data_IF_087058805451
#
_entry.id   IF_087058805451
#
_cell.length_a   1.000
_cell.length_b   1.000
_cell.length_c   1.000
_cell.angle_alpha   90.00
_cell.angle_beta   90.00
_cell.angle_gamma   90.00
#
_symmetry.space_group_name_H-M   'P 1'
#
loop_
_entity.id
_entity.type
_entity.pdbx_description
1 polymer ?
#
# COMPACT_ATOMS: atom_id res chain seq x y z
N UNK A 1 -4.92 6.80 8.78
CA UNK A 1 -5.21 8.05 8.43
C UNK A 1 -4.24 8.76 9.71
N UNK A 2 -4.18 8.74 10.60
CA UNK A 2 -3.21 9.26 11.52
C UNK A 2 -1.57 9.34 11.49
N UNK A 3 -1.24 8.02 10.41
CA UNK A 3 -0.10 8.23 9.52
C UNK A 3 -0.04 9.06 8.59
N UNK A 4 -0.79 9.00 7.67
CA UNK A 4 -0.59 10.18 6.57
C UNK A 4 -0.50 11.85 7.19
N UNK A 5 -1.53 12.21 8.35
CA UNK A 5 -1.28 13.08 9.11
C UNK A 5 0.23 13.73 9.28
N UNK A 6 0.62 13.03 10.06
CA UNK A 6 1.90 12.70 11.02
C UNK A 6 2.99 13.21 9.84
N UNK A 7 2.92 12.11 8.72
CA UNK A 7 4.04 12.61 6.98
C UNK A 7 3.78 13.98 6.99
N UNK A 8 2.40 14.86 7.12
CA UNK A 8 2.27 15.52 5.99
C UNK A 8 2.41 16.93 7.03
N UNK A 9 2.39 16.85 7.89
CA UNK A 9 3.48 17.55 9.40
C UNK A 9 4.51 17.75 9.31
N UNK A 10 4.83 17.00 9.10
CA UNK A 10 6.58 16.29 9.18
C UNK A 10 7.31 17.62 7.84
N UNK A 11 6.44 17.06 6.56
CA UNK A 11 6.85 17.33 4.93
C UNK A 11 6.75 18.96 5.39
N UNK A 12 5.62 20.01 5.73
CA UNK A 12 4.95 21.29 5.67
C UNK A 12 6.26 21.93 7.17
N UNK A 13 6.38 20.83 8.36
CA UNK A 13 7.61 21.27 9.04
C UNK A 13 8.93 21.79 8.50
N UNK A 14 9.50 20.51 7.56
CA UNK A 14 10.93 20.84 7.22
C UNK A 14 11.09 21.57 6.15
N UNK A 15 9.88 21.89 5.02
CA UNK A 15 9.64 22.96 4.30
C UNK A 15 9.53 24.33 4.72
N UNK A 16 8.83 24.36 5.67
CA UNK A 16 9.14 25.55 6.55
C UNK A 16 10.31 26.33 7.01
N UNK A 17 10.92 25.18 7.76
CA UNK A 17 11.99 25.24 8.11
C UNK A 17 13.33 25.61 6.70
N UNK A 18 13.20 25.21 6.10
CA UNK A 18 14.01 25.31 4.84
C UNK A 18 13.69 26.72 4.15
N UNK A 19 12.53 26.97 4.15
CA UNK A 19 12.43 28.30 3.29
C UNK A 19 12.44 29.56 4.12
N UNK A 20 12.36 29.55 5.33
CA UNK A 20 13.05 30.32 6.61
C UNK A 20 14.84 30.49 6.37
N UNK A 21 15.47 29.41 6.43
CA UNK A 21 16.46 29.46 6.18
C UNK A 21 17.31 30.05 4.81
N UNK A 22 16.54 30.15 3.63
CA UNK A 22 17.07 30.66 2.47
C UNK A 22 15.99 32.00 2.43
N UNK A 23 15.81 32.62 3.39
CA UNK A 23 14.74 33.86 3.39
C UNK A 23 13.32 33.44 2.23
N UNK A 24 13.03 32.88 2.03
CA UNK A 24 11.79 32.63 0.71
C UNK A 24 10.72 32.93 1.01
N UNK A 25 9.93 34.01 0.72
CA UNK A 25 8.95 34.34 0.79
C UNK A 25 7.54 32.98 0.47
N UNK A 26 6.79 32.24 1.48
CA UNK A 26 6.25 31.29 1.00
C UNK A 26 4.43 31.47 0.95
N UNK A 27 4.30 32.56 1.36
CA UNK A 27 3.03 32.90 1.75
C UNK A 27 2.35 33.16 0.31
N UNK A 28 2.55 33.26 -0.96
CA UNK A 28 2.09 32.99 -2.10
C UNK A 28 2.56 32.26 -2.90
N UNK A 29 1.46 31.30 -3.38
CA UNK A 29 1.70 30.09 -4.33
C UNK A 29 2.51 30.46 -5.82
N UNK A 30 3.70 29.48 -5.18
CA UNK A 30 4.66 30.12 -7.22
C UNK A 30 4.20 30.05 -8.02
N UNK A 31 4.47 31.23 -8.70
CA UNK A 31 4.40 31.10 -10.03
C UNK A 31 5.27 30.50 -10.68
N UNK A 32 4.77 29.74 -11.93
CA UNK A 32 5.64 28.66 -12.67
C UNK A 32 6.36 29.72 -14.14
N UNK A 33 7.45 30.17 -13.35
CA UNK A 33 8.56 30.92 -14.38
C UNK A 33 9.58 30.27 -14.83
N UNK A 34 10.18 30.16 -16.05
CA UNK A 34 10.99 29.40 -16.78
C UNK A 34 12.18 29.48 -16.52
N UNK A 35 12.55 30.62 -16.16
CA UNK A 35 14.03 31.09 -15.92
C UNK A 35 13.98 31.28 -14.55
N UNK A 36 14.23 30.79 -13.46
CA UNK A 36 14.90 31.15 -12.55
C UNK A 36 16.10 30.63 -12.02
N UNK A 37 16.97 31.59 -11.36
CA UNK A 37 18.37 30.63 -10.49
C UNK A 37 17.90 30.33 -9.49
N UNK A 38 19.30 29.18 -9.30
CA UNK A 38 19.35 27.32 -8.94
C UNK A 38 18.63 27.93 -7.40
N UNK A 39 19.04 29.12 -6.55
CA UNK A 39 18.19 29.53 -5.38
C UNK A 39 16.91 29.67 -5.37
N UNK A 40 16.29 30.21 -6.25
CA UNK A 40 15.61 30.98 -6.32
C UNK A 40 14.33 29.22 -6.54
N UNK A 41 14.40 28.60 -7.36
CA UNK A 41 13.81 27.14 -8.10
C UNK A 41 13.92 26.15 -6.56
N UNK A 42 14.87 26.21 -5.49
CA UNK A 42 14.86 25.83 -4.18
C UNK A 42 13.54 26.23 -4.02
N UNK A 43 13.76 27.75 -3.26
CA UNK A 43 12.64 28.22 -3.09
C UNK A 43 11.07 28.11 -3.62
N UNK A 44 11.19 28.28 -4.45
CA UNK A 44 9.49 27.87 -5.28
C UNK A 44 9.23 26.03 -4.95
N UNK A 45 10.21 25.45 -5.11
CA UNK A 45 10.32 24.08 -4.24
C UNK A 45 9.35 23.94 -2.84
N UNK A 46 10.18 24.30 -1.75
CA UNK A 46 9.41 24.55 -0.52
C UNK A 46 8.45 25.38 -0.59
N UNK A 47 8.19 26.34 -1.41
CA UNK A 47 6.83 27.09 -0.99
C UNK A 47 5.53 26.29 -1.64
N UNK A 48 6.27 25.24 -2.67
CA UNK A 48 4.21 24.09 -3.49
C UNK A 48 4.66 23.00 -2.31
N UNK A 49 6.10 22.65 -1.60
CA UNK A 49 5.69 21.50 -1.05
C UNK A 49 4.84 21.88 0.51
N UNK A 50 4.83 23.40 0.74
CA UNK A 50 4.46 23.88 1.95
C UNK A 50 2.66 24.01 1.60
N UNK A 51 2.48 24.82 0.55
CA UNK A 51 1.17 24.53 -0.16
C UNK A 51 0.24 23.17 0.16
N UNK A 52 0.68 22.52 -0.71
CA UNK A 52 0.63 20.73 -0.94
C UNK A 52 0.66 20.27 0.46
N UNK A 53 1.06 20.01 1.43
CA UNK A 53 0.93 19.95 2.15
C UNK A 53 -0.01 19.94 3.09
N UNK A 54 0.00 21.99 3.07
CA UNK A 54 -0.73 22.15 4.04
C UNK A 54 -2.85 22.04 3.44
N UNK A 55 -2.79 21.64 1.99
CA UNK A 55 -4.40 21.21 1.78
C UNK A 55 -3.96 20.07 2.22
N UNK A 56 -3.40 19.06 2.11
CA UNK A 56 -3.36 17.59 2.82
C UNK A 56 -3.95 17.44 4.15
N UNK A 57 -3.07 18.36 5.15
CA UNK A 57 -3.25 18.79 6.40
C UNK A 57 -4.74 19.30 6.64
N UNK A 58 -4.87 19.85 5.79
CA UNK A 58 -7.00 20.30 5.99
C UNK A 58 -7.53 18.83 6.04
N UNK A 59 -7.69 18.18 4.70
CA UNK A 59 -8.06 16.85 4.04
C UNK A 59 -8.00 15.78 4.98
N UNK A 60 -6.75 15.82 5.60
CA UNK A 60 -6.75 15.02 6.65
C UNK A 60 -7.08 14.69 7.90
N UNK A 61 -7.02 16.26 8.59
CA UNK A 61 -8.14 16.41 9.56
C UNK A 61 -9.50 16.09 9.84
N UNK A 62 -9.84 16.62 7.90
CA UNK A 62 -11.18 16.24 7.96
C UNK A 62 -11.67 14.63 8.15
N UNK A 63 -10.84 13.95 7.44
CA UNK A 63 -10.55 12.75 7.12
C UNK A 63 -10.93 12.23 8.83
N UNK A 64 -10.53 12.42 9.72
CA UNK A 64 -10.16 11.86 11.25
C UNK A 64 -11.79 12.28 11.57
N UNK A 65 -12.68 13.16 10.98
CA UNK A 65 -14.01 12.86 11.50
C UNK A 65 -14.75 11.85 11.63
N UNK A 66 -14.10 11.17 10.74
CA UNK A 66 -14.72 9.55 10.88
C UNK A 66 -14.53 8.75 11.88
N UNK A 67 -13.75 9.19 12.78
CA UNK A 67 -13.24 8.03 13.92
C UNK A 67 -13.69 8.91 15.31
N UNK A 68 -14.79 9.63 14.90
CA UNK A 68 -15.81 10.45 15.84
C UNK A 68 -16.60 9.29 16.85
N UNK A 69 -17.07 7.98 16.04
CA UNK A 69 -17.71 6.93 16.54
C UNK A 69 -17.10 5.87 17.87
N UNK A 70 -15.51 6.58 18.46
CA UNK A 70 -15.06 6.64 19.63
C UNK A 70 -15.15 8.18 20.57
N UNK A 71 -16.02 7.73 21.71
CA UNK A 71 -16.46 8.58 22.12
C UNK A 71 -15.07 9.75 22.68
N UNK A 72 -14.00 9.06 23.10
CA UNK A 72 -13.13 10.14 23.65
C UNK A 72 -12.16 10.83 22.33
N UNK A 73 -12.08 10.52 20.92
CA UNK A 73 -11.89 11.13 19.99
C UNK A 73 -12.56 12.18 19.67
N UNK A 74 -13.63 12.27 20.18
CA UNK A 74 -14.41 14.04 19.40
C UNK A 74 -13.72 15.05 20.08
N UNK A 75 -13.29 15.21 21.13
CA UNK A 75 -12.93 16.20 21.56
C UNK A 75 -11.62 16.71 21.10
N UNK A 76 -10.30 15.41 20.92
CA UNK A 76 -9.07 15.86 20.08
C UNK A 76 -9.56 16.19 18.77
N UNK A 77 -10.47 15.52 18.26
CA UNK A 77 -10.53 16.05 16.75
C UNK A 77 -10.96 17.50 16.33
N UNK A 78 -11.79 17.99 17.42
CA UNK A 78 -12.05 18.95 17.40
C UNK A 78 -10.97 19.99 17.46
N UNK A 79 -10.31 19.77 18.68
CA UNK A 79 -8.39 21.01 18.89
C UNK A 79 -8.00 20.54 17.96
N UNK A 80 -7.93 19.64 16.97
CA UNK A 80 -6.70 19.58 15.81
C UNK A 80 -7.50 20.32 14.72
N UNK A 81 -8.82 20.53 14.91
CA UNK A 81 -9.36 20.99 13.52
C UNK A 81 -9.21 22.88 13.84
N UNK A 82 -9.37 23.32 15.26
CA UNK A 82 -9.29 24.45 16.05
C UNK A 82 -7.43 24.98 15.23
N UNK A 83 -6.96 23.80 15.79
CA UNK A 83 -4.79 24.41 15.64
C UNK A 83 -4.56 24.61 14.56
N UNK A 84 -5.34 23.59 13.32
CA UNK A 84 -5.24 23.60 12.07
C UNK A 84 -5.75 24.77 11.58
N UNK A 85 -6.81 25.71 11.90
CA UNK A 85 -7.51 26.72 11.13
C UNK A 85 -6.84 27.99 11.73
N UNK A 86 -6.07 28.10 13.34
CA UNK A 86 -4.53 28.59 13.72
C UNK A 86 -3.70 28.40 13.07
N UNK A 87 -3.22 27.49 12.68
CA UNK A 87 -1.84 27.21 11.42
C UNK A 87 -2.27 27.84 10.23
N UNK A 88 -3.56 27.63 9.78
CA UNK A 88 -3.75 28.64 8.55
C UNK A 88 -3.21 30.23 8.62
N UNK A 89 -4.39 30.73 9.66
CA UNK A 89 -4.08 32.10 10.28
C UNK A 89 -2.91 32.28 10.31
N UNK A 90 -2.08 31.80 11.43
CA UNK A 90 -0.71 32.29 11.36
C UNK A 90 0.64 32.30 9.83
N UNK A 91 -0.01 31.47 8.98
CA UNK A 91 0.99 31.08 8.45
C UNK A 91 0.51 32.42 6.80
N UNK A 92 -0.81 32.45 6.87
CA UNK A 92 -1.17 33.77 6.57
C UNK A 92 -0.73 35.12 6.72
N UNK A 93 -0.74 35.13 7.74
CA UNK A 93 0.32 36.48 8.80
C UNK A 93 1.65 36.65 8.44
N UNK A 94 2.34 35.15 7.63
CA UNK A 94 3.97 35.22 7.83
C UNK A 94 4.29 34.99 9.16
N UNK A 95 3.44 34.23 10.40
CA UNK A 95 4.70 34.45 11.25
C UNK A 95 4.81 32.57 11.34
N UNK A 96 5.71 32.54 11.11
CA UNK A 96 6.51 31.02 10.59
C UNK A 96 7.17 30.45 11.90
N UNK A 97 7.59 31.22 12.78
CA UNK A 97 7.94 30.51 14.44
C UNK A 97 6.48 30.21 14.73
N UNK A 98 5.53 30.81 14.90
CA UNK A 98 4.49 30.33 15.81
C UNK A 98 3.15 28.83 15.14
N UNK A 99 3.74 29.29 13.40
CA UNK A 99 3.42 28.30 13.10
C UNK A 99 3.90 27.34 13.13
N UNK A 100 4.95 26.96 13.21
CA UNK A 100 6.11 25.94 14.49
C UNK A 100 5.92 25.43 15.52
N UNK A 101 5.35 26.26 16.34
CA UNK A 101 4.82 25.62 17.60
C UNK A 101 3.23 25.57 17.02
N UNK A 102 2.71 25.81 16.60
CA UNK A 102 1.52 25.41 16.32
C UNK A 102 1.80 23.83 16.06
N UNK A 103 2.29 23.14 14.81
CA UNK A 103 2.52 21.87 14.52
C UNK A 103 3.00 21.52 15.41
N UNK A 104 3.95 21.57 16.47
CA UNK A 104 4.03 20.23 17.61
C UNK A 104 3.08 20.48 18.42
N UNK A 105 2.05 21.51 18.70
CA UNK A 105 0.66 21.28 19.46
C UNK A 105 -0.09 20.66 18.85
N UNK A 106 -0.53 20.13 17.21
CA UNK A 106 -1.28 19.23 16.57
C UNK A 106 -0.40 17.88 16.62
N UNK A 107 0.77 17.65 16.92
CA UNK A 107 1.54 16.17 16.69
C UNK A 107 1.28 16.00 18.58
N UNK A 108 1.32 16.77 19.32
CA UNK A 108 1.04 16.26 20.45
C UNK A 108 -0.47 15.84 20.90
N UNK A 109 -1.46 16.56 20.04
CA UNK A 109 -2.74 16.06 19.90
C UNK A 109 -3.31 15.29 19.15
N UNK A 110 -2.63 15.03 18.67
CA UNK A 110 -2.74 13.79 17.46
C UNK A 110 -2.19 12.53 17.84
N UNK A 111 -1.47 12.17 19.06
CA UNK A 111 -1.07 11.41 19.65
C UNK A 111 -2.00 10.40 20.64
N UNK A 112 -3.00 11.66 21.15
CA UNK A 112 -4.40 11.61 22.12
C UNK A 112 -5.04 10.61 21.29
N UNK A 113 -5.35 10.74 19.79
CA UNK A 113 -6.10 9.92 19.32
C UNK A 113 -5.70 8.22 19.67
N UNK A 114 -7.25 7.82 19.62
CA UNK A 114 -7.77 6.76 20.28
C UNK A 114 -7.78 6.42 19.00
N UNK A 115 -7.05 5.04 18.22
CA UNK A 115 -7.51 4.72 16.79
C UNK A 115 -8.25 3.59 17.01
N UNK A 116 -9.40 3.14 16.86
CA UNK A 116 -10.25 1.86 17.34
C UNK A 116 -8.89 0.72 16.42
N UNK A 117 -8.82 -0.41 17.27
CA UNK A 117 -7.63 -1.69 16.64
C UNK A 117 -8.80 -2.19 15.40
N UNK A 118 -9.99 -1.75 15.29
CA UNK A 118 -10.57 -2.38 13.92
C UNK A 118 -9.81 -2.33 12.67
N UNK A 119 -8.64 -1.37 13.05
CA UNK A 119 -8.02 -0.95 11.42
C UNK A 119 -7.01 -2.08 11.74
N UNK A 120 -6.20 -2.98 12.63
CA UNK A 120 -5.45 -3.84 12.99
C UNK A 120 -6.16 -5.44 13.19
N UNK A 121 -7.30 -5.47 11.58
CA UNK A 121 -7.07 -6.73 11.47
C UNK A 121 -6.40 -7.01 10.50
N UNK A 122 -5.09 -7.67 11.10
CA UNK A 122 -4.47 -8.63 10.96
C UNK A 122 -5.16 -10.00 9.99
N UNK A 123 -4.54 -10.18 8.54
CA UNK A 123 -5.65 -10.83 8.07
C UNK A 123 -4.66 -12.37 8.65
N UNK A 124 -5.78 -13.25 9.25
CA UNK A 124 -4.94 -14.61 9.78
C UNK A 124 -5.86 -15.84 8.92
N UNK A 125 -4.86 -16.28 7.94
CA UNK A 125 -5.20 -17.18 6.73
C UNK A 125 -5.73 -18.78 7.72
N UNK A 126 -6.45 -18.99 7.07
CA UNK A 126 -6.84 -20.55 6.99
C UNK A 126 -5.70 -21.44 6.55
N UNK A 127 -5.46 -22.71 6.60
CA UNK A 127 -4.56 -23.16 6.10
C UNK A 127 -5.25 -24.31 5.49
N UNK A 128 -5.04 -24.50 3.97
CA UNK A 128 -6.01 -25.59 3.09
C UNK A 128 -5.44 -27.08 3.44
N UNK A 129 -6.10 -27.97 3.39
CA UNK A 129 -5.61 -29.32 3.28
C UNK A 129 -4.96 -29.39 2.05
N UNK A 130 -3.66 -30.26 1.98
CA UNK A 130 -2.26 -29.98 1.14
C UNK A 130 -1.74 -31.53 1.03
N UNK A 131 -0.92 -31.72 0.16
CA UNK A 131 -0.39 -32.94 -0.34
C UNK A 131 0.78 -32.70 0.31
N UNK A 132 0.97 -33.84 0.82
CA UNK A 132 2.17 -34.03 1.95
C UNK A 132 3.70 -33.37 1.57
N UNK A 133 3.85 -33.60 -0.08
CA UNK A 133 5.07 -33.51 -0.72
C UNK A 133 5.33 -32.31 -0.90
N UNK A 134 4.29 -31.49 -0.66
CA UNK A 134 4.30 -29.75 -1.59
C UNK A 134 4.14 -29.38 -0.15
N UNK A 135 3.54 -29.58 1.38
CA UNK A 135 2.60 -28.85 2.16
C UNK A 135 4.07 -28.22 3.06
N UNK A 136 4.73 -28.28 3.02
CA UNK A 136 5.80 -27.63 3.51
C UNK A 136 6.20 -26.54 3.24
N UNK A 137 6.21 -26.71 2.01
CA UNK A 137 6.70 -25.11 0.73
C UNK A 137 5.32 -23.99 0.65
N UNK A 138 4.40 -24.70 0.41
CA UNK A 138 2.84 -23.94 0.44
C UNK A 138 2.96 -23.29 1.63
N UNK A 139 2.93 -24.19 2.39
CA UNK A 139 2.54 -23.81 4.07
C UNK A 139 3.50 -21.99 4.36
N UNK A 140 4.77 -22.26 4.40
CA UNK A 140 5.77 -21.24 4.39
C UNK A 140 5.37 -20.23 3.54
N UNK A 141 4.92 -20.22 1.90
CA UNK A 141 4.76 -19.06 1.28
C UNK A 141 4.02 -18.40 1.86
N UNK A 142 2.39 -19.02 2.53
CA UNK A 142 1.28 -19.05 3.34
C UNK A 142 1.31 -17.74 4.40
N UNK A 143 2.63 -18.65 5.11
CA UNK A 143 2.94 -17.83 6.65
C UNK A 143 3.43 -16.16 5.90
N UNK A 144 4.39 -16.39 4.85
CA UNK A 144 4.86 -15.22 4.50
C UNK A 144 3.80 -14.23 3.32
N UNK A 145 2.92 -14.63 3.07
CA UNK A 145 1.62 -14.07 2.34
C UNK A 145 1.06 -13.33 3.53
N UNK A 146 0.99 -14.18 4.60
CA UNK A 146 -0.08 -13.39 5.94
C UNK A 146 1.18 -11.99 6.20
N UNK A 147 2.49 -12.28 6.14
CA UNK A 147 3.38 -11.09 6.95
C UNK A 147 3.26 -9.96 6.18
N UNK A 148 3.54 -10.42 4.71
CA UNK A 148 3.42 -8.97 3.64
C UNK A 148 1.98 -8.40 3.26
N UNK A 149 0.63 -9.20 3.79
CA UNK A 149 -0.76 -8.54 4.14
C UNK A 149 -0.73 -7.51 5.18
N UNK A 150 -0.19 -7.89 5.98
CA UNK A 150 -0.26 -7.59 7.36
C UNK A 150 0.78 -6.18 7.56
N UNK A 151 1.76 -6.34 6.71
CA UNK A 151 2.64 -4.80 6.18
C UNK A 151 2.31 -3.98 5.05
N UNK A 152 1.44 -4.16 4.72
CA UNK A 152 0.44 -3.44 3.90
C UNK A 152 1.58 -3.70 2.12
N UNK A 153 2.48 -5.12 2.27
CA UNK A 153 2.85 -5.22 0.96
C UNK A 153 2.10 -6.24 0.03
N UNK A 154 1.32 -4.95 -0.43
CA UNK A 154 -0.01 -6.07 -1.51
C UNK A 154 0.67 -6.67 -2.98
N UNK A 155 1.62 -5.89 -3.20
CA UNK A 155 2.40 -6.60 -4.52
C UNK A 155 2.78 -7.87 -4.16
N UNK A 156 3.39 -8.14 -2.74
CA UNK A 156 4.40 -9.14 -2.79
C UNK A 156 3.13 -10.22 -2.43
N UNK A 157 2.02 -10.23 -1.56
CA UNK A 157 0.99 -10.86 -1.61
C UNK A 157 0.76 -11.40 -2.89
N UNK A 158 0.69 -10.99 -4.14
CA UNK A 158 0.25 -11.19 -5.48
C UNK A 158 1.03 -12.05 -6.11
N UNK A 159 2.58 -11.85 -5.78
CA UNK A 159 3.44 -12.60 -6.07
C UNK A 159 3.90 -14.60 -5.65
N UNK A 160 3.40 -13.94 -4.14
CA UNK A 160 3.14 -15.16 -3.36
C UNK A 160 1.87 -16.34 -3.84
N UNK A 161 0.62 -15.14 -4.32
CA UNK A 161 0.09 -16.03 -4.35
C UNK A 161 0.06 -16.90 -6.06
N UNK A 162 1.21 -16.30 -6.65
CA UNK A 162 1.30 -17.11 -8.33
C UNK A 162 2.04 -18.07 -7.45
N UNK A 163 3.16 -17.77 -6.69
CA UNK A 163 4.25 -19.01 -6.08
C UNK A 163 3.38 -20.33 -6.07
N UNK A 164 2.13 -20.35 -5.05
CA UNK A 164 1.21 -21.01 -4.84
C UNK A 164 0.97 -21.83 -5.23
N UNK A 165 0.45 -20.95 -6.36
CA UNK A 165 -0.62 -21.83 -7.77
C UNK A 165 0.26 -22.35 -8.20
N UNK A 166 1.50 -22.05 -8.67
CA UNK A 166 2.26 -22.88 -9.77
C UNK A 166 3.06 -23.94 -8.65
N UNK A 167 3.61 -24.47 -7.71
CA UNK A 167 3.81 -24.99 -6.84
C UNK A 167 2.38 -26.01 -6.65
N UNK A 168 1.22 -25.95 -6.80
CA UNK A 168 0.20 -26.76 -6.42
C UNK A 168 -0.08 -27.22 -7.98
N UNK A 169 0.19 -26.67 -8.69
CA UNK A 169 -0.31 -26.91 -10.11
C UNK A 169 0.73 -28.00 -10.65
N UNK A 170 2.13 -27.95 -10.13
CA UNK A 170 3.19 -28.75 -10.53
C UNK A 170 2.27 -29.97 -9.67
N UNK A 171 2.52 -30.15 -8.38
CA UNK A 171 2.18 -31.63 -8.02
C UNK A 171 0.52 -31.86 -8.37
N UNK A 172 -0.10 -31.35 -9.13
CA UNK A 172 -1.64 -31.11 -10.31
C UNK A 172 -1.03 -32.16 -11.13
N UNK A 173 -0.16 -31.63 -11.88
CA UNK A 173 0.39 -32.57 -13.29
C UNK A 173 0.98 -33.47 -13.11
N UNK A 174 2.07 -33.97 -12.21
CA UNK A 174 2.39 -35.04 -11.36
C UNK A 174 1.58 -35.78 -11.25
N UNK A 175 0.94 -35.84 -10.40
CA UNK A 175 -0.58 -36.63 -10.07
C UNK A 175 -1.24 -37.38 -11.00
N UNK A 176 -1.69 -36.67 -11.96
CA UNK A 176 -2.22 -37.53 -13.14
C UNK A 176 -1.16 -37.46 -14.03
N UNK A 177 0.33 -37.01 -14.74
CA UNK A 177 0.69 -38.29 -15.50
C UNK A 177 1.79 -39.21 -15.22
N UNK A 178 2.36 -38.74 -14.24
CA UNK A 178 3.47 -39.52 -13.35
C UNK A 178 4.74 -38.79 -13.45
N UNK A 179 4.84 -37.45 -14.59
CA UNK A 179 6.08 -37.00 -14.93
C UNK A 179 6.10 -36.06 -14.09
N UNK A 180 7.28 -35.44 -13.87
CA UNK A 180 8.01 -34.35 -13.01
C UNK A 180 8.10 -33.39 -14.05
N UNK A 181 7.36 -31.91 -14.22
CA UNK A 181 7.53 -31.14 -15.27
C UNK A 181 8.51 -29.98 -15.02
N UNK A 182 9.30 -30.33 -13.91
CA UNK A 182 10.52 -29.39 -13.59
C UNK A 182 11.63 -30.25 -13.50
N UNK A 183 11.74 -31.18 -13.99
CA UNK A 183 12.42 -32.45 -14.27
C UNK A 183 13.13 -31.90 -15.84
N UNK A 184 12.31 -31.42 -16.73
CA UNK A 184 12.37 -31.56 -17.84
C UNK A 184 13.01 -29.95 -18.37
N UNK A 185 11.93 -29.17 -17.67
CA UNK A 185 11.84 -27.90 -17.94
C UNK A 185 11.73 -26.84 -16.61
N UNK A 186 12.76 -26.54 -16.16
CA UNK A 186 13.26 -25.92 -14.97
C UNK A 186 12.50 -24.83 -15.02
N UNK A 187 12.20 -23.69 -14.18
CA UNK A 187 11.63 -22.57 -14.74
C UNK A 187 9.96 -22.32 -14.96
N UNK A 188 9.37 -23.25 -15.32
CA UNK A 188 8.66 -22.98 -15.89
C UNK A 188 7.66 -22.55 -15.55
N UNK A 189 7.15 -21.05 -16.09
CA UNK A 189 5.99 -20.32 -15.96
C UNK A 189 4.89 -20.76 -15.80
N UNK A 190 3.57 -20.16 -14.80
CA UNK A 190 2.66 -20.58 -14.56
C UNK A 190 1.70 -20.72 -16.12
N UNK A 191 1.85 -19.82 -17.46
CA UNK A 191 1.32 -19.56 -18.19
C UNK A 191 1.56 -20.99 -19.46
N UNK A 192 2.87 -21.40 -19.30
CA UNK A 192 2.97 -22.43 -19.99
C UNK A 192 2.99 -23.53 -19.38
N UNK A 193 2.45 -23.94 -18.04
CA UNK A 193 2.39 -25.00 -17.07
C UNK A 193 0.48 -25.25 -17.51
N UNK A 194 0.06 -24.03 -17.52
CA UNK A 194 -1.79 -24.41 -18.19
C UNK A 194 -1.17 -24.88 -19.57
N UNK A 195 -1.02 -24.94 -20.56
CA UNK A 195 -0.78 -24.86 -21.90
C UNK A 195 -0.73 -26.27 -21.70
N UNK A 196 0.54 -27.02 -20.33
CA UNK A 196 1.04 -28.32 -21.11
C UNK A 196 -0.31 -29.07 -20.15
N UNK A 197 -0.53 -28.68 -19.46
CA UNK A 197 -2.01 -29.13 -18.58
C UNK A 197 -2.63 -29.72 -19.66
N UNK A 198 -3.35 -28.07 -20.49
CA UNK A 198 -4.45 -28.64 -21.76
C UNK A 198 -4.16 -29.76 -22.52
N UNK A 199 -2.66 -29.50 -23.00
CA UNK A 199 -2.29 -30.69 -24.13
C UNK A 199 -2.28 -32.38 -23.51
N UNK A 200 -2.57 -32.48 -22.08
CA UNK A 200 -2.99 -33.54 -21.40
C UNK A 200 -4.17 -34.16 -21.16
N UNK A 201 -5.12 -32.95 -21.85
CA UNK A 201 -6.43 -32.98 -21.58
C UNK A 201 -6.94 -33.31 -20.01
N UNK A 202 -6.00 -32.57 -18.98
CA UNK A 202 -6.59 -32.07 -17.77
C UNK A 202 -7.19 -30.87 -17.91
N UNK A 203 -8.60 -31.38 -17.10
CA UNK A 203 -9.80 -29.67 -16.73
C UNK A 203 -9.39 -29.34 -15.90
N UNK A 204 -9.08 -27.98 -16.32
CA UNK A 204 -9.15 -26.79 -14.99
C UNK A 204 -10.40 -26.06 -14.95
N UNK A 205 -10.40 -25.83 -13.77
CA UNK A 205 -11.85 -24.87 -13.70
C UNK A 205 -11.43 -23.21 -14.33
N UNK A 206 -11.98 -22.95 -15.07
CA UNK A 206 -12.31 -21.74 -15.50
C UNK A 206 -12.01 -20.43 -14.61
N UNK A 207 -11.96 -20.47 -13.40
CA UNK A 207 -11.75 -19.72 -12.34
C UNK A 207 -10.54 -19.80 -12.17
N UNK A 208 -10.12 -20.78 -12.47
CA UNK A 208 -8.17 -20.86 -12.29
C UNK A 208 -7.72 -20.10 -13.14
N UNK A 209 -7.79 -20.42 -14.74
CA UNK A 209 -7.20 -19.85 -15.58
C UNK A 209 -7.64 -18.07 -15.59
N UNK A 210 -8.77 -17.91 -15.26
CA UNK A 210 -8.68 -16.30 -14.53
C UNK A 210 -8.25 -15.31 -13.48
N UNK A 211 -7.59 -16.62 -12.55
CA UNK A 211 -6.97 -15.90 -11.70
C UNK A 211 -5.33 -16.14 -12.04
N UNK A 212 -5.31 -17.14 -13.23
CA UNK A 212 -3.80 -17.20 -13.58
C UNK A 212 -3.30 -16.04 -14.07
N UNK A 213 -4.44 -15.22 -15.07
CA UNK A 213 -4.40 -14.42 -15.63
C UNK A 213 -4.00 -13.00 -15.03
N UNK A 214 -4.70 -12.82 -14.08
CA UNK A 214 -5.14 -11.73 -13.17
C UNK A 214 -3.00 -11.08 -12.36
N UNK A 215 -3.03 -12.55 -11.93
CA UNK A 215 -1.83 -12.79 -11.26
C UNK A 215 -0.60 -12.94 -12.20
N UNK A 216 -0.52 -13.01 -13.23
CA UNK A 216 0.55 -12.90 -14.29
C UNK A 216 0.53 -11.53 -14.75
N UNK A 217 -0.64 -10.82 -15.08
CA UNK A 217 -0.42 -9.36 -15.37
C UNK A 217 0.05 -8.64 -13.94
N UNK A 218 -0.32 -8.49 -12.84
CA UNK A 218 0.24 -8.13 -11.66
C UNK A 218 2.18 -8.40 -11.24
N UNK A 219 2.35 -9.92 -11.93
CA UNK A 219 4.01 -10.30 -11.73
C UNK A 219 4.85 -9.29 -12.70
N UNK A 220 4.35 -9.39 -14.01
CA UNK A 220 4.64 -8.75 -14.61
C UNK A 220 5.12 -6.94 -14.50
N UNK A 221 4.14 -6.88 -14.16
CA UNK A 221 4.26 -5.17 -13.74
C UNK A 221 4.77 -4.76 -12.60
N UNK A 222 5.08 -6.03 -12.33
CA UNK A 222 6.05 -6.01 -10.33
C UNK A 222 7.69 -5.97 -10.98
N UNK A 223 8.17 -6.56 -11.71
CA UNK A 223 9.35 -7.29 -12.41
C UNK A 223 9.47 -5.83 -13.54
N UNK A 224 8.93 -5.96 -14.11
CA UNK A 224 9.25 -5.11 -15.80
C UNK A 224 8.90 -3.44 -15.70
N UNK A 225 8.86 -3.08 -15.98
CA UNK A 225 8.68 -1.18 -16.04
C UNK A 225 8.01 -1.01 -17.47
N UNK A 226 6.44 -0.64 -16.94
CA UNK A 226 5.63 -0.47 -17.90
C UNK A 226 4.93 0.76 -18.19
N UNK A 227 4.54 1.14 -19.15
CA UNK A 227 3.50 2.78 -18.50
C UNK A 227 2.95 3.21 -17.30
N UNK A 228 2.14 2.00 -17.30
CA UNK A 228 1.07 2.49 -16.29
C UNK A 228 1.62 1.33 -14.87
N UNK A 229 1.59 1.98 -13.80
CA UNK A 229 1.94 0.85 -12.71
C UNK A 229 0.08 0.53 -11.70
N UNK A 230 0.32 -0.86 -12.16
CA UNK A 230 -1.25 -1.64 -11.13
C UNK A 230 -0.35 -1.56 -9.54
N UNK A 231 -1.27 -0.95 -8.99
CA UNK A 231 -1.39 -0.89 -6.97
C UNK A 231 -2.41 -1.51 -6.97
N UNK A 232 -2.07 -2.79 -6.41
CA UNK A 232 -3.73 -3.24 -5.90
C UNK A 232 -4.08 -2.45 -3.98
N UNK A 233 -5.07 -2.46 -4.36
CA UNK A 233 -5.75 -1.91 -3.26
C UNK A 233 -6.19 -3.41 -1.66
N UNK A 234 -6.55 -3.05 -0.44
CA UNK A 234 -5.63 -3.90 0.74
C UNK A 234 -7.38 -4.91 0.34
N UNK A 235 -8.03 -3.92 -0.06
CA UNK A 235 -9.59 -5.21 -0.59
C UNK A 235 -9.41 -6.27 -1.88
N UNK A 236 -8.23 -5.71 -2.82
CA UNK A 236 -8.45 -6.96 -4.24
C UNK A 236 -7.30 -7.36 -3.82
N UNK A 237 -6.25 -7.11 -3.47
CA UNK A 237 -5.71 -7.93 -2.34
C UNK A 237 -5.78 -9.14 -1.82
N UNK A 238 -7.07 -8.84 -0.65
CA UNK A 238 -7.71 -9.59 0.20
C UNK A 238 -8.65 -10.96 -0.13
N UNK A 239 -9.38 -10.31 -1.62
CA UNK A 239 -10.24 -10.85 -2.77
C UNK A 239 -8.95 -12.15 -3.32
N UNK A 240 -7.70 -11.82 -4.13
CA UNK A 240 -7.13 -12.16 -4.87
C UNK A 240 -6.13 -13.67 -3.68
N UNK A 241 -6.09 -13.20 -2.39
CA UNK A 241 -5.96 -14.53 -1.32
C UNK A 241 -7.19 -15.39 -1.15
N UNK A 242 -8.29 -14.77 -0.90
CA UNK A 242 -8.91 -15.93 -0.50
C UNK A 242 -9.26 -16.45 -2.16
N UNK A 243 -9.47 -15.90 -2.60
CA UNK A 243 -10.07 -16.65 -4.32
C UNK A 243 -8.78 -17.82 -4.79
N UNK A 244 -7.69 -17.55 -4.43
CA UNK A 244 -5.93 -18.04 -4.34
C UNK A 244 -6.12 -19.71 -3.84
N UNK A 245 -6.65 -19.49 -2.38
CA UNK A 245 -6.60 -20.42 -1.58
C UNK A 245 -8.16 -21.32 -1.86
N UNK A 246 -9.41 -20.58 -2.16
CA UNK A 246 -10.65 -21.82 -2.31
C UNK A 246 -9.72 -22.16 -3.54
N UNK A 247 -9.02 -22.02 -4.06
CA UNK A 247 -8.54 -22.79 -5.75
C UNK A 247 -7.88 -24.38 -5.23
N UNK A 248 -6.97 -23.48 -4.11
CA UNK A 248 -5.72 -24.32 -3.90
C UNK A 248 -6.48 -25.50 -3.58
N UNK A 249 -7.67 -25.40 -2.59
CA UNK A 249 -8.80 -26.27 -1.56
C UNK A 249 -9.46 -27.24 -2.54
N UNK A 250 -9.65 -26.88 -3.47
CA UNK A 250 -10.27 -27.42 -4.68
C UNK A 250 -9.24 -28.71 -5.03
N UNK A 251 -8.01 -28.32 -5.21
CA UNK A 251 -7.12 -29.21 -5.96
C UNK A 251 -7.11 -30.15 -5.47
N UNK A 252 -6.94 -30.90 -4.31
CA UNK A 252 -6.81 -31.78 -3.19
C UNK A 252 -8.01 -32.03 -1.96
#
# INVERSE_FOLDING_TARGET
>A
MANSLSFELKRFQDSLLDAMYHNVDVSEKPKNEIRLSISKKKGQFSASAIHSSKENINKNVWALTKLHTVENNKPVIIELMNLVHELNQEFNKKNYMNSLEIIQKIKLEQKKLIIPESENNKMTIDRPKLNPEIAQEVLADIEELENAYNASCYRSCIILCGRILETCLHRKYYDVTGFDILEKNPGIGLGTLIAKMQEKDIKLDPGITQQIHLINNVRIFSVHKKRDLFIPTRQQTYAIILFTLDIVSKMF
#
